data_IF_608084094605
#
_entry.id   IF_608084094605
#
_cell.length_a   1.000
_cell.length_b   1.000
_cell.length_c   1.000
_cell.angle_alpha   90.00
_cell.angle_beta   90.00
_cell.angle_gamma   90.00
#
_symmetry.space_group_name_H-M   'P 1'
#
loop_
_entity.id
_entity.type
_entity.pdbx_description
1 polymer ?
#
# COMPACT_ATOMS: atom_id res chain seq x y z
N UNK A 1 13.40 7.09 3.94
CA UNK A 1 13.92 7.78 2.70
C UNK A 1 13.58 6.67 1.89
N UNK A 2 12.96 6.56 0.73
CA UNK A 2 12.85 5.73 -0.80
C UNK A 2 14.24 5.69 -1.22
N UNK A 3 14.75 6.46 -1.88
CA UNK A 3 15.54 6.72 -2.70
C UNK A 3 16.35 8.61 -3.23
N UNK A 4 17.51 8.49 -3.76
CA UNK A 4 17.93 9.72 -3.96
C UNK A 4 18.91 9.70 -5.70
N UNK A 5 18.97 10.89 -5.99
CA UNK A 5 19.89 10.76 -7.50
C UNK A 5 19.71 10.21 -8.09
N UNK A 6 18.27 9.31 -8.54
CA UNK A 6 18.06 8.46 -9.61
C UNK A 6 17.70 9.27 -10.83
N UNK A 7 18.39 9.02 -11.60
CA UNK A 7 18.60 9.18 -13.00
C UNK A 7 17.19 8.59 -13.79
N UNK A 8 15.76 9.41 -13.99
CA UNK A 8 14.88 9.40 -14.27
C UNK A 8 14.65 10.12 -15.70
N UNK A 9 13.20 9.68 -16.46
CA UNK A 9 12.59 10.73 -17.59
C UNK A 9 11.94 11.77 -16.77
N UNK A 10 11.72 12.63 -17.67
CA UNK A 10 10.58 13.61 -17.02
C UNK A 10 9.01 13.20 -16.24
N UNK A 11 8.70 13.03 -15.50
CA UNK A 11 7.61 12.04 -14.92
C UNK A 11 6.12 13.36 -15.39
N UNK A 12 5.55 13.10 -16.10
CA UNK A 12 3.98 13.46 -16.24
C UNK A 12 2.76 12.81 -15.28
N UNK A 13 1.63 13.66 -15.09
CA UNK A 13 0.66 12.85 -13.90
C UNK A 13 0.04 11.69 -15.05
N UNK A 14 0.18 10.46 -14.35
CA UNK A 14 -0.24 9.34 -14.74
C UNK A 14 1.01 8.06 -14.97
N UNK A 15 1.92 8.94 -14.88
CA UNK A 15 3.16 8.11 -14.53
C UNK A 15 3.19 7.22 -13.39
N UNK A 16 3.60 5.86 -13.91
CA UNK A 16 4.00 4.86 -12.75
C UNK A 16 5.52 5.07 -12.45
N UNK A 17 5.67 4.60 -11.05
CA UNK A 17 7.23 4.43 -10.47
C UNK A 17 6.88 3.08 -9.74
N UNK A 18 7.89 2.38 -9.93
CA UNK A 18 8.27 0.96 -9.60
C UNK A 18 9.47 1.13 -8.12
N UNK A 19 8.98 0.67 -6.93
CA UNK A 19 10.19 0.30 -5.61
C UNK A 19 10.55 -1.10 -5.53
N UNK A 20 11.58 -1.23 -6.81
CA UNK A 20 11.59 -3.15 -6.23
C UNK A 20 12.22 -3.88 -5.18
N UNK A 21 12.23 -5.13 -4.98
CA UNK A 21 12.82 -5.64 -3.62
C UNK A 21 12.47 -5.18 -2.42
N UNK A 22 11.09 -5.03 -2.35
CA UNK A 22 10.08 -4.61 -1.45
C UNK A 22 9.40 -5.94 -0.51
N UNK A 23 9.96 -7.08 -0.80
CA UNK A 23 9.38 -7.94 -0.25
C UNK A 23 9.62 -8.79 1.49
N UNK A 24 10.59 -8.12 2.08
CA UNK A 24 11.02 -7.97 3.13
C UNK A 24 11.15 -6.37 4.02
N UNK A 25 10.50 -6.65 4.98
CA UNK A 25 10.76 -5.78 6.31
C UNK A 25 9.75 -4.25 5.78
N UNK A 26 9.55 -4.22 4.04
CA UNK A 26 8.42 -2.63 4.06
C UNK A 26 7.39 -3.13 4.43
N UNK A 27 6.64 -3.83 4.50
CA UNK A 27 4.85 -4.15 4.74
C UNK A 27 4.48 -4.47 6.23
N UNK A 28 5.87 -5.42 6.36
CA UNK A 28 5.69 -5.98 8.06
C UNK A 28 5.67 -4.98 9.22
N UNK A 29 6.05 -4.06 8.65
CA UNK A 29 6.28 -2.74 9.89
C UNK A 29 5.40 -1.61 9.51
N UNK A 30 4.33 -1.48 9.16
CA UNK A 30 3.52 -0.29 8.68
C UNK A 30 2.97 0.65 9.99
N UNK A 31 3.26 1.92 9.42
CA UNK A 31 2.75 2.93 10.35
C UNK A 31 1.90 3.63 9.97
N UNK A 32 0.56 4.15 10.72
CA UNK A 32 -0.79 4.79 10.10
C UNK A 32 -0.56 6.49 9.68
N UNK A 33 0.97 6.99 9.54
CA UNK A 33 1.39 8.16 9.30
C UNK A 33 0.14 8.57 8.30
N UNK A 34 0.05 10.19 8.89
CA UNK A 34 -1.61 10.80 7.74
C UNK A 34 -2.72 9.71 8.16
N UNK A 35 -2.70 9.12 8.80
CA UNK A 35 -3.79 8.40 8.29
C UNK A 35 -4.21 7.57 6.81
N UNK A 36 -2.95 7.33 5.95
CA UNK A 36 -2.85 6.59 4.99
C UNK A 36 -3.32 5.29 5.04
N UNK A 37 -3.78 4.82 4.24
CA UNK A 37 -4.39 3.21 4.26
C UNK A 37 -3.46 2.48 3.83
N UNK A 38 -3.32 1.36 4.59
CA UNK A 38 -2.12 0.22 4.28
C UNK A 38 -3.09 -0.11 2.20
N UNK A 39 -1.85 -0.56 1.68
CA UNK A 39 -2.37 -0.59 0.45
C UNK A 39 -2.64 -1.74 0.13
N UNK A 40 -3.36 -2.52 -0.48
CA UNK A 40 -3.79 -4.01 -0.73
C UNK A 40 -2.63 -4.84 -1.99
N UNK A 41 -1.91 -5.46 -1.60
CA UNK A 41 -1.06 -6.30 -1.66
C UNK A 41 -1.51 -8.00 -2.89
N UNK A 42 -1.61 -7.34 -4.15
CA UNK A 42 -1.72 -8.32 -4.88
C UNK A 42 -0.59 -9.45 -5.57
N UNK A 43 -0.74 -10.75 -5.80
CA UNK A 43 0.03 -12.04 -6.26
C UNK A 43 -0.72 -12.18 -7.55
N UNK A 44 0.53 -12.38 -8.49
CA UNK A 44 -0.44 -12.83 -9.84
C UNK A 44 0.74 -13.92 -9.82
N UNK A 45 -0.10 -15.18 -10.87
CA UNK A 45 0.40 -16.39 -11.27
C UNK A 45 0.42 -15.56 -13.49
N UNK A 46 1.43 -16.42 -13.86
CA UNK A 46 1.36 -16.95 -15.39
C UNK A 46 1.03 -18.16 -15.93
N UNK A 47 0.22 -17.81 -17.20
CA UNK A 47 -0.46 -18.78 -17.84
C UNK A 47 0.10 -19.23 -18.72
N UNK A 48 0.46 -20.80 -19.70
CA UNK A 48 1.24 -21.54 -20.80
C UNK A 48 1.73 -20.34 -21.79
N UNK A 49 0.45 -19.54 -21.60
CA UNK A 49 0.07 -18.39 -23.02
C UNK A 49 0.34 -17.19 -22.69
N UNK A 50 1.40 -17.15 -21.29
CA UNK A 50 1.55 -16.21 -20.88
C UNK A 50 0.57 -14.85 -20.14
N UNK A 51 -0.88 -15.74 -20.16
CA UNK A 51 -1.63 -14.58 -18.86
C UNK A 51 -1.69 -14.10 -18.32
N UNK A 52 -1.15 -13.11 -17.24
CA UNK A 52 -1.20 -12.53 -16.17
C UNK A 52 -2.77 -12.73 -15.44
N UNK A 53 -3.06 -13.55 -14.35
CA UNK A 53 -3.95 -13.27 -13.56
C UNK A 53 -3.14 -13.08 -12.37
N UNK A 54 -4.25 -12.09 -11.81
CA UNK A 54 -4.16 -11.11 -10.08
C UNK A 54 -4.95 -12.17 -9.58
N UNK A 55 -4.17 -12.17 -8.03
CA UNK A 55 -5.10 -12.99 -7.01
C UNK A 55 -5.26 -11.62 -5.90
N UNK A 56 -5.40 -11.47 -4.99
CA UNK A 56 -5.88 -10.36 -3.68
C UNK A 56 -5.03 -10.96 -2.45
N UNK A 57 -3.91 -10.96 -2.17
CA UNK A 57 -3.17 -11.44 -1.10
C UNK A 57 -3.58 -10.58 0.08
N UNK A 58 -3.53 -9.36 0.50
CA UNK A 58 -4.05 -8.52 1.50
C UNK A 58 -5.17 -7.52 0.97
N UNK A 59 -6.24 -7.16 1.47
CA UNK A 59 -7.14 -6.21 0.74
C UNK A 59 -6.45 -5.06 1.40
N UNK A 60 -6.72 -3.96 0.78
CA UNK A 60 -6.93 -2.63 0.59
C UNK A 60 -7.72 -2.24 2.62
N UNK A 61 -6.85 -1.50 3.50
CA UNK A 61 -7.16 -0.64 4.35
C UNK A 61 -8.53 -0.15 4.34
N UNK A 62 -9.38 -0.14 5.32
CA UNK A 62 -11.06 0.61 4.87
C UNK A 62 -10.76 1.91 5.69
N UNK A 63 -11.19 2.87 5.36
CA UNK A 63 -11.46 3.78 6.05
C UNK A 63 -11.96 3.75 7.42
N UNK A 64 -13.11 2.52 7.84
CA UNK A 64 -13.46 2.50 8.79
C UNK A 64 -12.59 1.45 9.88
N UNK A 65 -11.78 1.07 9.53
CA UNK A 65 -10.76 0.41 9.98
C UNK A 65 -9.89 1.38 10.37
N UNK A 66 -9.58 2.48 9.83
CA UNK A 66 -8.43 3.49 10.01
C UNK A 66 -9.27 4.43 11.25
N UNK A 67 -10.52 4.76 11.33
CA UNK A 67 -11.55 5.39 12.69
C UNK A 67 -10.78 4.54 13.40
N UNK A 68 -11.17 3.07 13.41
CA UNK A 68 -11.14 2.26 14.45
C UNK A 68 -9.86 2.07 14.65
N UNK A 69 -9.21 2.19 14.44
CA UNK A 69 -7.57 2.29 14.95
C UNK A 69 -7.29 3.44 15.55
N UNK A 70 -7.84 4.42 15.09
CA UNK A 70 -7.45 5.96 15.60
C UNK A 70 -8.67 6.20 17.13
N UNK A 71 -9.11 5.26 17.36
CA UNK A 71 -10.11 5.47 18.20
C UNK A 71 -11.36 5.72 18.71
N UNK A 72 -11.76 5.53 17.12
CA UNK A 72 -13.31 6.45 16.97
C UNK A 72 -14.48 5.79 17.54
N UNK A 73 -14.19 4.83 18.27
CA UNK A 73 -15.25 4.40 19.54
C UNK A 73 -15.39 5.09 20.60
N UNK A 74 -14.21 5.77 20.94
CA UNK A 74 -14.46 6.80 21.97
C UNK A 74 -14.56 7.94 22.00
N UNK A 75 -14.97 8.17 20.93
CA UNK A 75 -15.10 9.78 20.39
C UNK A 75 -15.70 10.47 21.84
N UNK A 76 -17.09 9.91 22.85
CA UNK A 76 -18.06 10.57 23.68
C UNK A 76 -17.46 9.98 24.84
N UNK A 77 -16.39 9.34 25.18
CA UNK A 77 -15.60 8.86 26.52
C UNK A 77 -15.81 9.87 27.48
N UNK A 78 -15.43 11.08 27.42
CA UNK A 78 -15.33 11.96 28.07
C UNK A 78 -16.16 13.23 27.97
N UNK A 79 -17.70 12.79 27.26
CA UNK A 79 -18.87 13.42 27.53
C UNK A 79 -19.90 13.22 28.64
#
# INVERSE_FOLDING_TARGET
MLAEKRALPLLEPGDVVAALDTGAYYFSSHYGYNSLPRTAVHGFTTGADGEVQFATVRQAQSIGSIVAEAGGAERDALL
#
